data_IF_667457339255
#
_entry.id   IF_667457339255
#
_cell.length_a   1.000
_cell.length_b   1.000
_cell.length_c   1.000
_cell.angle_alpha   90.00
_cell.angle_beta   90.00
_cell.angle_gamma   90.00
#
_symmetry.space_group_name_H-M   'P 1'
#
loop_
_entity.id
_entity.type
_entity.pdbx_description
1 polymer ?
#
# COMPACT_ATOMS: atom_id res chain seq x y z
N UNK A 1 -16.08 6.73 -23.95
CA UNK A 1 -16.06 5.64 -23.49
C UNK A 1 -15.69 5.27 -22.30
N UNK A 2 -16.01 5.37 -20.94
CA UNK A 2 -15.17 5.57 -19.95
C UNK A 2 -15.07 4.66 -18.75
N UNK A 3 -15.73 3.23 -19.15
CA UNK A 3 -15.87 2.15 -18.33
C UNK A 3 -13.96 1.52 -18.01
N UNK A 4 -13.73 1.53 -19.63
CA UNK A 4 -12.13 0.68 -19.24
C UNK A 4 -11.40 1.59 -18.49
N UNK A 5 -11.52 2.99 -18.57
CA UNK A 5 -10.36 3.88 -17.71
C UNK A 5 -10.65 3.93 -16.51
N UNK A 6 -11.78 3.90 -16.10
CA UNK A 6 -12.55 3.98 -14.44
C UNK A 6 -11.85 2.59 -13.58
N UNK A 7 -11.64 1.27 -14.71
CA UNK A 7 -11.26 0.29 -13.96
C UNK A 7 -9.99 0.27 -13.99
N UNK A 8 -9.18 0.75 -14.91
CA UNK A 8 -7.90 0.88 -14.72
C UNK A 8 -7.05 2.17 -13.87
N UNK A 9 -8.28 2.90 -13.09
CA UNK A 9 -7.92 3.68 -12.09
C UNK A 9 -8.06 2.78 -10.34
N UNK A 10 -9.04 1.93 -10.51
CA UNK A 10 -8.77 1.09 -9.58
C UNK A 10 -7.69 0.71 -8.78
N UNK A 11 -7.67 0.74 -7.61
CA UNK A 11 -6.15 0.38 -6.45
C UNK A 11 -6.15 -1.17 -6.65
N UNK A 12 -4.98 -2.05 -6.81
CA UNK A 12 -4.72 -3.51 -6.21
C UNK A 12 -4.41 -3.85 -5.10
N UNK A 13 -4.95 -4.11 -4.54
CA UNK A 13 -4.89 -4.34 -2.69
C UNK A 13 -4.36 -6.60 -2.60
N UNK A 14 -3.57 -6.40 -1.89
CA UNK A 14 -3.08 -7.63 -1.48
C UNK A 14 -3.88 -8.59 -0.74
N UNK A 15 -4.85 -9.44 -1.51
CA UNK A 15 -5.71 -10.30 -0.96
C UNK A 15 -5.21 -10.56 0.60
N UNK A 16 -4.30 -11.18 0.87
CA UNK A 16 -3.61 -11.98 1.91
C UNK A 16 -3.38 -11.36 2.91
N UNK A 17 -3.64 -9.77 2.48
CA UNK A 17 -2.63 -8.84 3.93
C UNK A 17 -4.53 -8.73 4.63
N UNK A 18 -5.35 -7.92 3.91
CA UNK A 18 -6.50 -7.49 3.74
C UNK A 18 -7.68 -8.09 4.06
N UNK A 19 -7.45 -9.74 4.31
CA UNK A 19 -8.45 -10.99 4.65
C UNK A 19 -7.69 -11.54 5.68
N UNK A 20 -6.50 -11.42 5.92
CA UNK A 20 -5.62 -11.58 7.02
C UNK A 20 -6.02 -11.47 7.93
N UNK A 21 -5.13 -11.92 9.22
CA UNK A 21 -5.50 -11.14 10.96
C UNK A 21 -4.11 -10.18 11.19
N UNK A 22 -4.46 -9.01 12.24
CA UNK A 22 -3.42 -8.09 12.61
C UNK A 22 -2.59 -8.38 13.13
N UNK A 23 -1.56 -7.88 13.38
CA UNK A 23 -0.29 -8.07 15.25
C UNK A 23 -0.75 -8.59 15.80
N UNK A 24 -2.33 -8.76 16.71
CA UNK A 24 -3.09 -9.57 17.49
C UNK A 24 -2.88 -10.31 17.46
N UNK A 25 -3.79 -11.44 15.98
CA UNK A 25 -4.15 -12.03 15.33
C UNK A 25 -5.30 -12.13 15.03
N UNK A 26 -6.47 -10.48 15.16
CA UNK A 26 -7.47 -10.87 15.32
C UNK A 26 -7.81 -10.72 13.77
N UNK A 27 -8.75 -10.96 13.01
CA UNK A 27 -9.17 -10.48 11.31
C UNK A 27 -9.38 -9.28 11.43
N UNK A 28 -9.11 -8.61 10.45
CA UNK A 28 -8.96 -7.49 9.52
C UNK A 28 -10.58 -7.41 9.54
N UNK A 29 -10.79 -6.14 9.70
CA UNK A 29 -12.27 -5.70 8.99
C UNK A 29 -12.18 -4.13 8.58
N UNK A 30 -12.14 -4.52 7.27
CA UNK A 30 -12.32 -3.55 6.08
C UNK A 30 -12.84 -2.15 6.03
N UNK A 31 -13.91 -2.36 7.12
CA UNK A 31 -15.21 -1.44 7.23
C UNK A 31 -14.52 -0.76 8.67
N UNK A 32 -13.43 -0.85 9.12
CA UNK A 32 -13.34 -0.06 10.54
C UNK A 32 -11.90 0.81 9.94
N UNK A 33 -11.85 1.84 10.70
CA UNK A 33 -10.13 2.04 10.74
C UNK A 33 -8.96 1.33 11.51
N UNK A 34 -8.00 1.40 10.99
CA UNK A 34 -6.85 0.97 11.66
C UNK A 34 -5.10 2.09 11.41
N UNK A 35 -4.73 1.57 12.52
CA UNK A 35 -3.41 2.32 12.48
C UNK A 35 -2.16 1.05 12.05
N UNK A 36 -2.25 -0.04 11.98
CA UNK A 36 -1.89 -0.81 11.21
C UNK A 36 -1.15 -0.09 9.85
N UNK A 37 0.36 -0.32 9.44
CA UNK A 37 0.69 0.25 8.61
C UNK A 37 0.15 -0.95 7.22
N UNK A 38 -0.01 -0.59 6.24
CA UNK A 38 -0.79 -1.63 5.56
C UNK A 38 0.25 -2.24 4.32
N UNK A 39 0.33 -3.07 3.85
CA UNK A 39 0.91 -4.24 3.29
C UNK A 39 0.76 -3.20 1.70
N UNK A 40 1.39 -2.76 0.67
CA UNK A 40 1.52 -2.14 -0.53
C UNK A 40 2.30 -2.54 -1.53
N UNK A 41 1.98 -2.03 -2.88
CA UNK A 41 3.27 -2.06 -4.14
C UNK A 41 3.86 -1.09 -4.45
N UNK A 42 4.16 0.22 -3.90
CA UNK A 42 4.95 1.27 -4.10
C UNK A 42 6.38 1.12 -3.64
N UNK A 43 6.74 2.35 -4.46
CA UNK A 43 8.32 2.44 -3.97
C UNK A 43 8.94 2.06 -2.67
N UNK A 44 7.82 3.10 -2.09
CA UNK A 44 8.46 3.24 -0.14
C UNK A 44 7.20 2.08 0.53
N UNK A 45 7.84 2.11 1.92
CA UNK A 45 7.50 1.18 2.54
C UNK A 45 7.26 1.98 4.11
N UNK A 46 6.25 2.09 4.96
CA UNK A 46 5.87 2.98 6.19
C UNK A 46 7.53 2.06 7.24
N UNK A 47 8.47 2.37 7.53
CA UNK A 47 9.19 2.02 8.98
C UNK A 47 8.38 2.42 10.15
N UNK A 48 8.17 3.58 10.13
CA UNK A 48 7.68 4.34 11.39
C UNK A 48 6.13 5.06 11.55
N UNK A 49 5.28 4.63 12.36
CA UNK A 49 4.06 5.67 12.59
C UNK A 49 4.14 5.87 13.98
N UNK A 50 3.90 7.29 14.13
CA UNK A 50 3.29 8.06 15.37
C UNK A 50 1.83 8.77 14.58
N UNK A 51 0.74 8.07 15.46
CA UNK A 51 -0.78 8.86 15.08
C UNK A 51 -0.83 10.31 15.43
N UNK A 52 -1.14 10.94 14.56
CA UNK A 52 -1.16 12.35 14.49
C UNK A 52 -0.07 13.29 14.54
N UNK A 53 0.89 12.91 14.12
CA UNK A 53 2.51 13.36 14.56
C UNK A 53 3.45 13.08 13.08
N UNK A 54 3.75 11.72 13.06
CA UNK A 54 5.08 11.31 12.44
C UNK A 54 4.28 10.04 11.32
N UNK A 55 5.01 10.22 9.97
CA UNK A 55 4.87 8.90 9.46
C UNK A 55 6.42 9.12 9.08
N UNK A 56 7.23 7.65 8.84
CA UNK A 56 8.60 7.50 8.28
C UNK A 56 8.36 6.65 7.42
N UNK A 57 9.09 6.92 6.44
CA UNK A 57 8.94 6.33 4.82
C UNK A 57 10.43 5.60 4.01
N UNK A 58 10.54 4.67 3.75
CA UNK A 58 11.72 3.93 3.35
C UNK A 58 11.51 4.05 2.14
N UNK A 59 12.83 4.18 1.03
CA UNK A 59 12.38 3.37 -0.32
C UNK A 59 12.47 1.71 -0.43
N UNK A 60 12.02 1.09 -1.13
CA UNK A 60 11.81 -0.45 -1.37
C UNK A 60 13.39 -0.99 -2.10
N UNK A 61 14.41 -1.52 -1.83
CA UNK A 61 15.33 -1.50 -2.49
C UNK A 61 15.25 -2.61 -3.76
N UNK A 62 14.54 -3.17 -3.94
CA UNK A 62 13.67 -4.29 -4.97
C UNK A 62 12.11 -3.91 -5.36
N UNK A 63 12.19 -2.75 -5.37
CA UNK A 63 10.91 -2.19 -5.70
C UNK A 63 10.77 -2.69 -7.48
N UNK A 64 9.36 -3.41 -7.69
CA UNK A 64 9.44 -4.17 -8.69
C UNK A 64 9.35 -3.61 -10.27
N UNK A 65 8.90 -2.03 -9.89
CA UNK A 65 8.40 -1.34 -11.10
C UNK A 65 9.49 -0.86 -11.37
N UNK A 66 10.85 -0.28 -10.50
CA UNK A 66 11.74 0.99 -10.37
C UNK A 66 12.34 1.05 -11.93
N UNK A 67 12.08 0.06 -13.08
CA UNK A 67 12.50 0.20 -14.03
C UNK A 67 11.41 0.14 -15.78
N UNK A 68 10.13 0.59 -15.04
CA UNK A 68 9.00 0.84 -15.58
C UNK A 68 9.11 2.46 -16.51
N UNK A 69 8.75 2.66 -17.99
CA UNK A 69 8.62 3.96 -18.52
C UNK A 69 8.19 4.85 -17.67
N UNK A 70 6.87 4.77 -17.07
CA UNK A 70 5.97 5.54 -16.33
C UNK A 70 6.38 6.09 -14.85
N UNK A 71 7.33 4.97 -14.53
CA UNK A 71 8.03 5.71 -13.01
C UNK A 71 9.75 5.97 -12.90
N UNK A 72 10.24 5.93 -14.25
CA UNK A 72 11.67 6.46 -14.21
C UNK A 72 11.52 8.30 -13.99
N UNK A 73 12.24 8.65 -12.95
CA UNK A 73 12.27 10.07 -13.01
C UNK A 73 11.37 10.36 -11.83
N UNK A 74 10.63 9.15 -11.44
CA UNK A 74 9.73 9.77 -10.21
C UNK A 74 9.71 9.20 -9.06
N UNK A 75 9.85 7.97 -9.40
CA UNK A 75 10.07 6.93 -8.13
C UNK A 75 11.28 6.23 -7.83
#
# INVERSE_FOLDING_TARGET
>A
RELPKILGDLVVLPKHWWEGTDATGKKRDVTRPTLEPPLGSAAYKIVSFKPGSEIIWQRVPDYWAAKLPVKIGRE
#
